data_IF_786139017332
#
_entry.id   IF_786139017332
#
_cell.length_a   1.000
_cell.length_b   1.000
_cell.length_c   1.000
_cell.angle_alpha   90.00
_cell.angle_beta   90.00
_cell.angle_gamma   90.00
#
_symmetry.space_group_name_H-M   'P 1'
#
loop_
_entity.id
_entity.type
_entity.pdbx_description
1 polymer ?
#
# COMPACT_ATOMS: atom_id res chain seq x y z
N UNK A 1 10.34 60.93 -27.39
CA UNK A 1 8.77 60.83 -26.38
C UNK A 1 8.97 58.83 -26.97
N UNK A 2 8.67 58.61 -28.40
CA UNK A 2 8.42 57.30 -29.12
C UNK A 2 9.43 56.26 -28.53
N UNK A 3 10.57 56.48 -28.10
CA UNK A 3 11.78 55.16 -27.02
C UNK A 3 11.31 55.16 -26.08
N UNK A 4 10.61 56.21 -24.99
CA UNK A 4 10.19 56.01 -23.51
C UNK A 4 8.98 55.27 -23.40
N UNK A 5 8.30 56.07 -24.63
CA UNK A 5 6.57 55.09 -24.86
C UNK A 5 6.51 53.58 -25.04
N UNK A 6 7.68 53.34 -26.08
CA UNK A 6 7.69 51.87 -26.28
C UNK A 6 9.00 51.04 -24.85
N UNK A 7 9.23 51.80 -24.68
CA UNK A 7 10.13 51.21 -23.23
C UNK A 7 8.93 50.82 -22.29
N UNK A 8 8.11 51.90 -21.54
CA UNK A 8 6.71 51.76 -20.32
C UNK A 8 6.22 50.38 -21.48
N UNK A 9 6.11 50.29 -22.52
CA UNK A 9 4.98 49.34 -23.29
C UNK A 9 5.51 47.54 -23.12
N UNK A 10 6.98 48.12 -23.17
CA UNK A 10 7.97 46.45 -23.17
C UNK A 10 7.73 46.35 -21.57
N UNK A 11 8.06 46.85 -20.98
CA UNK A 11 7.84 46.63 -19.23
C UNK A 11 6.76 46.00 -19.08
N UNK A 12 5.41 46.59 -19.26
CA UNK A 12 4.06 46.15 -19.39
C UNK A 12 4.00 44.42 -19.59
N UNK A 13 4.51 44.72 -20.60
CA UNK A 13 4.27 43.36 -21.61
C UNK A 13 4.69 41.97 -20.80
N UNK A 14 6.40 42.57 -20.62
CA UNK A 14 7.20 41.54 -19.71
C UNK A 14 7.03 41.26 -18.43
N UNK A 15 6.36 42.84 -17.37
CA UNK A 15 5.43 42.08 -16.37
C UNK A 15 4.05 41.35 -16.55
N UNK A 16 3.47 41.57 -17.70
CA UNK A 16 1.97 40.68 -17.34
C UNK A 16 2.77 39.17 -17.78
N UNK A 17 3.52 38.99 -18.64
CA UNK A 17 3.59 37.58 -18.94
C UNK A 17 4.18 36.89 -17.99
N UNK A 18 5.35 37.64 -17.19
CA UNK A 18 5.77 36.93 -16.12
C UNK A 18 5.00 36.70 -14.78
N UNK A 19 3.62 37.65 -14.75
CA UNK A 19 2.38 37.41 -13.76
C UNK A 19 2.05 36.11 -13.85
N UNK A 20 1.38 36.09 -15.23
CA UNK A 20 0.50 34.31 -15.80
C UNK A 20 1.93 33.66 -15.86
N UNK A 21 3.34 33.58 -16.03
CA UNK A 21 3.72 32.41 -15.93
C UNK A 21 3.86 32.06 -14.24
N UNK A 22 3.59 33.17 -13.48
CA UNK A 22 3.73 32.65 -11.95
C UNK A 22 1.96 32.47 -11.73
N UNK A 23 1.22 32.66 -12.21
CA UNK A 23 0.16 32.56 -11.89
C UNK A 23 -0.11 30.86 -12.41
N UNK A 24 0.47 30.19 -13.37
CA UNK A 24 0.11 29.70 -13.88
C UNK A 24 0.61 27.99 -12.90
N UNK A 25 1.63 28.34 -12.02
CA UNK A 25 3.45 27.29 -11.55
C UNK A 25 2.46 27.48 -10.02
N UNK A 26 1.75 28.90 -10.00
CA UNK A 26 0.77 28.75 -8.39
C UNK A 26 -0.05 28.25 -7.87
N UNK A 27 -1.33 28.34 -9.67
CA UNK A 27 -2.47 26.97 -9.65
C UNK A 27 -2.10 25.64 -9.54
N UNK A 28 -0.92 25.21 -10.06
CA UNK A 28 -0.61 23.83 -10.16
C UNK A 28 0.31 23.63 -8.87
N UNK A 29 0.57 24.26 -8.35
CA UNK A 29 1.23 23.17 -7.10
C UNK A 29 0.01 24.08 -5.80
N UNK A 30 -1.04 25.19 -6.01
CA UNK A 30 -1.90 25.20 -4.98
C UNK A 30 -2.94 23.78 -5.53
N UNK A 31 -3.55 23.54 -6.60
CA UNK A 31 -4.11 22.27 -6.95
C UNK A 31 -3.76 20.64 -6.65
N UNK A 32 -2.17 20.93 -6.54
CA UNK A 32 -1.35 19.62 -5.92
C UNK A 32 -1.12 19.67 -4.31
N UNK A 33 -1.49 20.58 -3.76
CA UNK A 33 -1.45 20.63 -2.15
C UNK A 33 -3.17 20.63 -1.73
N UNK A 34 -4.25 20.74 -2.66
CA UNK A 34 -5.31 20.58 -2.22
C UNK A 34 -5.75 18.94 -2.47
N UNK A 35 -5.13 18.59 -3.57
CA UNK A 35 -5.65 17.21 -3.57
C UNK A 35 -4.83 16.35 -2.60
N UNK A 36 -3.70 16.66 -2.17
CA UNK A 36 -3.24 15.30 -1.18
C UNK A 36 -3.95 15.99 0.08
N UNK A 37 -4.61 17.19 0.80
CA UNK A 37 -5.51 16.86 2.02
C UNK A 37 -6.31 16.73 1.56
N UNK A 38 -7.32 16.45 0.52
CA UNK A 38 -8.52 15.87 0.12
C UNK A 38 -8.29 14.49 0.44
N UNK A 39 -7.32 13.93 -0.19
CA UNK A 39 -6.81 12.57 -0.04
C UNK A 39 -6.66 12.31 1.16
N UNK A 40 -6.29 12.68 1.95
CA UNK A 40 -5.96 12.22 3.42
C UNK A 40 -7.22 12.58 4.12
N UNK A 41 -7.81 13.65 3.69
CA UNK A 41 -9.21 13.32 4.58
C UNK A 41 -10.48 12.48 4.36
N UNK A 42 -9.86 11.92 2.56
CA UNK A 42 -10.98 10.93 2.32
C UNK A 42 -10.51 9.14 2.79
N UNK A 43 -8.87 9.72 3.05
CA UNK A 43 -8.32 8.25 4.26
C UNK A 43 -8.91 8.14 4.96
N UNK A 44 -8.75 9.59 5.92
CA UNK A 44 -9.34 9.31 7.22
C UNK A 44 -10.71 8.70 7.75
N UNK A 45 -12.05 9.05 6.58
CA UNK A 45 -12.97 8.77 6.47
C UNK A 45 -12.97 7.55 6.43
N UNK A 46 -11.91 6.68 5.78
CA UNK A 46 -12.27 5.13 5.46
C UNK A 46 -11.80 4.26 6.59
N UNK A 47 -10.69 4.81 7.44
CA UNK A 47 -10.15 4.54 8.48
C UNK A 47 -11.23 4.45 9.25
N UNK A 48 -12.16 5.56 9.36
CA UNK A 48 -13.77 5.26 10.38
C UNK A 48 -14.27 4.70 10.19
N UNK A 49 -14.88 4.22 9.32
CA UNK A 49 -16.14 3.29 8.81
C UNK A 49 -15.88 2.50 8.09
N UNK A 50 -14.80 2.33 7.56
CA UNK A 50 -14.14 0.85 6.96
C UNK A 50 -14.49 1.06 5.27
N UNK A 51 -15.24 2.12 4.59
CA UNK A 51 -15.85 2.40 2.99
C UNK A 51 -15.19 2.87 2.69
N UNK A 52 -14.79 2.42 1.11
CA UNK A 52 -13.90 3.66 0.02
C UNK A 52 -14.53 5.56 0.54
N UNK A 53 -14.03 6.05 0.11
CA UNK A 53 -14.45 7.74 0.32
C UNK A 53 -13.37 7.94 -1.18
N UNK A 54 -14.14 9.00 -1.77
CA UNK A 54 -13.74 9.45 -2.64
C UNK A 54 -13.24 10.91 -1.93
N UNK A 55 -11.91 11.35 -2.59
CA UNK A 55 -11.76 12.29 -2.48
C UNK A 55 -12.26 13.71 -2.98
N UNK A 56 -12.67 13.69 -3.92
CA UNK A 56 -13.64 14.88 -4.00
C UNK A 56 -15.44 13.81 -5.30
N UNK A 57 -16.16 14.54 -5.11
CA UNK A 57 -17.81 14.16 -6.02
C UNK A 57 -17.41 13.35 -7.27
N UNK A 58 -16.62 13.79 -8.54
CA UNK A 58 -16.10 13.06 -9.47
C UNK A 58 -15.10 12.41 -9.04
N UNK A 59 -14.52 11.88 -8.18
CA UNK A 59 -13.13 10.91 -8.59
C UNK A 59 -13.80 9.44 -8.35
N UNK A 60 -12.88 9.22 -9.60
CA UNK A 60 -12.98 7.59 -10.18
C UNK A 60 -12.24 6.72 -9.65
N UNK A 61 -11.49 7.05 -8.07
CA UNK A 61 -10.70 6.57 -7.26
C UNK A 61 -10.93 7.05 -5.52
N UNK A 62 -10.80 5.82 -4.90
CA UNK A 62 -10.35 6.27 -3.34
C UNK A 62 -8.95 5.81 -2.62
N UNK A 63 -8.40 6.20 -1.90
CA UNK A 63 -7.47 6.25 -0.89
C UNK A 63 -7.84 4.44 -0.14
N UNK A 64 -7.17 3.09 -0.53
CA UNK A 64 -7.81 2.23 0.19
C UNK A 64 -5.88 1.57 1.24
N UNK A 65 -4.94 2.26 1.11
CA UNK A 65 -4.33 2.26 1.66
C UNK A 65 -2.97 3.30 1.81
N UNK A 66 -1.91 3.52 2.93
CA UNK A 66 -1.60 4.23 3.18
C UNK A 66 0.17 3.32 3.16
N UNK A 67 1.24 3.61 2.32
CA UNK A 67 2.37 3.11 2.42
C UNK A 67 3.46 3.87 3.10
N UNK A 68 3.70 3.48 3.80
CA UNK A 68 5.00 4.45 4.57
C UNK A 68 6.73 3.85 4.56
N UNK A 69 7.33 4.40 4.49
CA UNK A 69 8.76 4.14 3.89
C UNK A 69 9.27 4.65 5.79
N UNK A 70 9.80 3.83 6.64
CA UNK A 70 10.12 4.79 7.89
C UNK A 70 11.31 5.36 8.03
N UNK A 71 12.57 4.37 7.00
CA UNK A 71 13.99 5.31 7.02
C UNK A 71 14.25 6.34 6.13
N UNK A 72 13.08 6.83 5.14
CA UNK A 72 13.12 7.60 4.49
C UNK A 72 11.65 9.08 5.12
N UNK A 73 11.27 8.61 5.72
CA UNK A 73 9.98 9.62 6.86
C UNK A 73 8.68 9.42 5.92
N UNK A 74 8.95 8.99 4.55
CA UNK A 74 7.87 9.00 3.51
C UNK A 74 6.82 8.44 3.86
N UNK A 75 5.91 8.57 3.42
CA UNK A 75 4.09 8.67 3.05
C UNK A 75 3.69 8.71 2.48
N UNK A 76 2.74 7.91 1.54
CA UNK A 76 1.84 8.38 0.41
C UNK A 76 0.86 7.30 -0.01
N UNK A 77 -0.49 7.84 -0.06
CA UNK A 77 -1.71 7.36 -0.55
C UNK A 77 -1.56 6.24 -1.22
N UNK A 78 -2.28 5.00 -1.12
CA UNK A 78 -2.16 4.00 -1.79
C UNK A 78 -3.91 4.74 -2.67
N UNK A 79 -4.20 5.25 -4.00
CA UNK A 79 -5.38 4.67 -4.68
C UNK A 79 -5.85 3.57 -5.09
N UNK A 80 -7.19 3.36 -5.06
CA UNK A 80 -7.87 2.46 -5.95
C UNK A 80 -7.75 2.33 -7.45
N UNK A 81 -7.04 1.56 -8.17
CA UNK A 81 -7.08 1.37 -9.69
C UNK A 81 -5.78 2.48 -10.01
N UNK A 82 -4.75 1.66 -11.06
CA UNK A 82 -3.66 2.37 -11.49
C UNK A 82 -3.95 3.55 -12.99
N UNK A 83 -4.66 4.23 -12.91
CA UNK A 83 -5.32 4.84 -13.88
C UNK A 83 -4.72 6.36 -13.93
N UNK A 84 -4.60 6.88 -15.22
CA UNK A 84 -3.50 8.18 -15.43
C UNK A 84 -4.36 9.19 -14.58
N UNK A 85 -5.42 9.18 -13.84
CA UNK A 85 -6.09 9.80 -13.11
C UNK A 85 -5.41 9.81 -11.66
N UNK A 86 -5.49 8.23 -11.29
CA UNK A 86 -5.16 7.73 -9.78
C UNK A 86 -3.61 8.22 -9.64
N UNK A 87 -2.80 7.83 -10.80
CA UNK A 87 -1.21 8.50 -10.64
C UNK A 87 -1.08 9.54 -10.44
N UNK A 88 -1.63 10.47 -11.39
CA UNK A 88 -1.50 12.30 -11.13
C UNK A 88 -1.24 12.61 -10.15
N UNK A 89 -2.08 11.93 -8.91
CA UNK A 89 -2.05 12.51 -7.30
C UNK A 89 -1.47 11.37 -6.07
N UNK A 90 -1.17 10.37 -6.83
CA UNK A 90 -0.85 9.15 -5.67
C UNK A 90 -0.50 7.89 -6.36
N UNK A 91 -0.33 6.98 -5.60
CA UNK A 91 0.32 5.40 -5.97
C UNK A 91 -0.82 4.55 -5.57
N UNK A 92 -0.80 4.13 -7.03
CA UNK A 92 -2.13 3.28 -7.52
C UNK A 92 -2.27 1.94 -7.31
N UNK A 93 -3.30 1.46 -6.72
CA UNK A 93 -2.87 -0.03 -6.50
C UNK A 93 -3.65 -0.51 -9.05
N UNK A 94 -2.38 -1.52 -8.72
CA UNK A 94 -3.02 -2.39 -10.18
C UNK A 94 -3.93 -3.25 -9.97
N UNK A 95 -5.23 -3.56 -10.98
CA UNK A 95 -6.21 -4.21 -10.62
C UNK A 95 -6.26 -5.35 -11.25
N UNK A 96 -6.85 -6.08 -10.76
CA UNK A 96 -6.08 -7.88 -10.47
C UNK A 96 -5.22 -8.04 -9.83
N UNK A 97 -5.17 -7.66 -9.37
CA UNK A 97 -3.47 -8.23 -8.18
C UNK A 97 -4.10 -7.92 -6.87
N UNK A 98 -2.96 -8.87 -5.80
CA UNK A 98 -4.07 -8.96 -4.49
C UNK A 98 -4.55 -7.19 -3.42
N UNK A 99 -5.38 -7.18 -2.84
CA UNK A 99 -5.56 -6.22 -2.50
C UNK A 99 -4.29 -5.83 -1.38
N UNK A 100 -4.20 -4.72 -1.09
CA UNK A 100 -3.18 -4.51 0.08
C UNK A 100 -3.50 -5.20 1.81
N UNK A 101 -2.32 -5.89 2.11
CA UNK A 101 -2.13 -6.58 3.39
C UNK A 101 -3.30 -7.83 2.79
N UNK A 102 -3.60 -8.11 1.97
CA UNK A 102 -4.44 -9.57 1.78
C UNK A 102 -3.32 -10.78 0.98
N UNK A 103 -3.00 -12.16 1.28
CA UNK A 103 -2.73 -13.38 0.65
C UNK A 103 -2.21 -13.13 -1.29
N UNK A 104 -1.44 -12.84 -1.13
CA UNK A 104 -1.25 -12.76 -2.78
C UNK A 104 -0.05 -12.11 -3.10
N UNK A 105 0.06 -11.58 -4.23
CA UNK A 105 1.47 -10.36 -4.88
C UNK A 105 0.42 -9.21 -4.89
N UNK A 106 0.26 -8.00 -4.12
CA UNK A 106 -0.43 -6.52 -4.55
C UNK A 106 1.00 -5.71 -4.82
N UNK A 107 0.52 -5.07 -6.21
CA UNK A 107 1.21 -4.26 -7.01
C UNK A 107 0.76 -2.92 -7.39
N UNK A 108 1.83 -2.35 -6.60
CA UNK A 108 1.55 -0.56 -6.49
C UNK A 108 2.44 -0.40 -7.48
N UNK A 109 1.76 0.68 -8.42
CA UNK A 109 2.53 1.06 -9.62
C UNK A 109 2.46 2.65 -9.03
N UNK A 110 3.35 3.33 -9.62
CA UNK A 110 3.44 5.05 -9.83
C UNK A 110 4.88 5.85 -10.33
N UNK A 111 4.36 7.14 -11.01
CA UNK A 111 5.55 7.80 -11.46
C UNK A 111 7.12 7.68 -10.94
N UNK A 112 7.78 7.51 -11.44
CA UNK A 112 9.37 7.89 -10.90
C UNK A 112 9.67 9.04 -10.53
N UNK A 113 9.32 9.94 -11.26
CA UNK A 113 9.43 11.61 -10.74
C UNK A 113 8.87 12.38 -9.96
N UNK A 114 7.73 11.63 -9.17
CA UNK A 114 6.94 12.15 -8.56
C UNK A 114 6.96 11.13 -7.56
N UNK A 115 5.63 10.66 -7.44
CA UNK A 115 5.26 9.62 -6.30
C UNK A 115 6.23 8.52 -5.53
N UNK A 116 6.56 7.97 -6.70
CA UNK A 116 8.10 7.32 -6.65
C UNK A 116 9.20 7.85 -7.00
N UNK A 117 9.67 9.03 -6.13
CA UNK A 117 11.05 9.58 -6.69
C UNK A 117 12.04 8.36 -5.42
N UNK A 118 11.08 8.55 -4.38
CA UNK A 118 12.20 8.04 -3.23
C UNK A 118 12.58 6.07 -3.46
N UNK A 119 12.02 5.43 -4.47
CA UNK A 119 12.44 4.05 -5.06
C UNK A 119 13.82 4.05 -5.52
N UNK A 120 14.34 5.56 -6.28
CA UNK A 120 16.01 5.76 -6.41
C UNK A 120 16.89 5.24 -4.82
N UNK A 121 16.04 5.73 -3.99
CA UNK A 121 16.85 5.87 -2.38
C UNK A 121 16.44 4.81 -1.62
N UNK A 122 15.46 3.45 -1.96
CA UNK A 122 15.16 2.46 -1.34
C UNK A 122 16.52 1.37 -1.19
N UNK A 123 16.66 0.67 -0.24
CA UNK A 123 17.60 -0.65 -0.30
C UNK A 123 17.00 -1.85 0.14
N UNK A 124 17.50 -2.80 -0.55
CA UNK A 124 16.91 -4.06 0.67
C UNK A 124 17.58 -4.50 2.04
N UNK A 125 16.93 -4.62 2.84
CA UNK A 125 16.06 -5.02 3.72
C UNK A 125 15.64 -3.86 4.31
N UNK A 126 14.98 -2.67 3.44
CA UNK A 126 14.40 -1.71 4.17
C UNK A 126 12.92 -1.78 4.57
N UNK A 127 12.52 -1.41 5.58
CA UNK A 127 11.08 -1.72 6.17
C UNK A 127 10.15 -0.85 5.41
N UNK A 128 8.86 -1.44 5.43
CA UNK A 128 7.71 -0.85 4.45
C UNK A 128 6.79 -1.08 5.43
N UNK A 129 5.77 -0.22 5.56
CA UNK A 129 5.19 -0.63 6.64
C UNK A 129 2.93 0.31 5.21
N UNK A 130 2.22 -0.91 5.49
CA UNK A 130 1.47 -0.73 4.46
C UNK A 130 0.08 -0.47 5.68
N UNK A 131 -0.87 0.21 5.70
CA UNK A 131 -1.60 0.74 6.41
C UNK A 131 -3.15 0.46 5.55
N UNK A 132 -4.19 -0.12 5.99
CA UNK A 132 -5.88 -0.08 5.48
C UNK A 132 -6.36 -0.12 6.55
N UNK A 133 -7.65 0.21 6.39
CA UNK A 133 -8.55 -0.15 7.54
C UNK A 133 -8.50 -0.87 8.42
N UNK A 134 -8.17 -2.56 7.89
CA UNK A 134 -8.23 -3.70 8.01
C UNK A 134 -7.14 -3.76 9.29
N UNK A 135 -5.85 -3.31 8.53
CA UNK A 135 -4.73 -3.96 9.42
C UNK A 135 -3.49 -2.94 8.59
N UNK A 136 -2.35 -2.99 9.13
CA UNK A 136 -1.23 -2.68 9.09
C UNK A 136 -0.67 -3.80 9.22
N UNK A 137 0.09 -4.17 8.17
CA UNK A 137 1.43 -5.01 8.11
C UNK A 137 2.95 -4.06 7.16
N UNK A 138 4.06 -5.37 7.99
CA UNK A 138 5.50 -4.33 8.08
C UNK A 138 5.74 -5.52 6.88
N UNK A 139 6.62 -4.84 5.90
CA UNK A 139 7.20 -5.67 4.47
C UNK A 139 8.49 -5.49 4.94
N UNK A 140 9.57 -6.15 4.42
CA UNK A 140 11.17 -5.44 4.29
C UNK A 140 11.15 -6.07 2.64
N UNK A 141 12.05 -5.00 2.38
CA UNK A 141 12.66 -5.22 1.08
C UNK A 141 13.46 -6.12 0.76
N UNK A 142 13.30 -6.80 -0.29
CA UNK A 142 14.12 -8.82 -0.30
C UNK A 142 14.80 -8.36 -1.96
N UNK A 143 14.69 -7.79 -2.66
CA UNK A 143 15.16 -8.03 -3.99
C UNK A 143 14.67 -6.33 -4.83
N UNK A 144 15.53 -5.52 -5.56
CA UNK A 144 15.51 -4.59 -6.68
C UNK A 144 16.06 -5.09 -8.34
N UNK A 145 15.16 -4.88 -8.87
CA UNK A 145 15.34 -5.36 -10.35
C UNK A 145 14.55 -4.55 -10.92
N UNK A 146 15.51 -4.26 -12.33
CA UNK A 146 15.00 -3.66 -13.62
C UNK A 146 14.71 -4.87 -14.51
N UNK A 147 13.46 -4.68 -15.31
CA UNK A 147 12.91 -5.82 -16.41
C UNK A 147 12.53 -4.59 -17.69
N UNK A 148 12.35 -5.38 -18.35
CA UNK A 148 11.60 -5.13 -20.04
C UNK A 148 10.37 -4.86 -19.37
N UNK A 149 9.46 -3.67 -19.95
CA UNK A 149 8.07 -3.52 -19.64
C UNK A 149 7.35 -4.63 -20.43
N UNK A 150 7.50 -5.14 -21.27
CA UNK A 150 6.96 -5.89 -22.47
C UNK A 150 7.28 -7.33 -21.54
N UNK A 151 7.99 -7.88 -20.32
CA UNK A 151 8.33 -9.05 -19.67
C UNK A 151 6.96 -8.84 -18.65
N UNK A 152 5.90 -7.61 -18.59
CA UNK A 152 5.11 -7.64 -17.87
C UNK A 152 5.28 -7.60 -16.66
N UNK A 153 4.44 -7.70 -15.56
CA UNK A 153 4.87 -8.04 -13.97
C UNK A 153 4.51 -9.62 -13.78
N UNK A 154 5.36 -10.33 -14.46
CA UNK A 154 5.04 -12.22 -14.80
C UNK A 154 5.72 -12.60 -13.91
N UNK A 155 6.07 -11.96 -12.57
CA UNK A 155 6.71 -12.91 -11.92
C UNK A 155 5.87 -12.36 -10.48
N UNK A 156 4.61 -11.95 -10.69
CA UNK A 156 3.75 -11.43 -10.05
C UNK A 156 2.97 -13.41 -9.74
N UNK A 157 4.05 -14.02 -9.34
CA UNK A 157 3.26 -15.89 -8.89
C UNK A 157 2.52 -15.44 -7.44
N UNK A 158 1.30 -16.25 -7.36
CA UNK A 158 0.29 -16.82 -6.32
C UNK A 158 1.21 -16.59 -5.00
N UNK A 159 1.25 -15.86 -4.26
CA UNK A 159 1.94 -16.18 -3.26
C UNK A 159 0.99 -16.90 -1.87
N UNK A 160 1.17 -17.81 -1.18
CA UNK A 160 0.20 -17.89 -0.11
C UNK A 160 0.43 -16.93 1.08
N UNK A 161 1.50 -16.25 1.14
CA UNK A 161 1.68 -14.90 2.05
C UNK A 161 1.39 -13.59 1.73
N UNK A 162 0.89 -12.58 1.89
CA UNK A 162 1.14 -10.83 1.43
C UNK A 162 2.58 -10.87 1.07
N UNK A 163 2.52 -10.17 -0.14
CA UNK A 163 3.92 -9.94 -1.21
C UNK A 163 3.59 -8.50 -1.38
N UNK A 164 4.56 -7.48 -1.39
CA UNK A 164 4.42 -6.36 -2.34
C UNK A 164 5.50 -5.83 -3.03
N UNK A 165 4.87 -5.45 -4.44
CA UNK A 165 5.55 -5.31 -5.13
C UNK A 165 5.47 -3.74 -5.74
N UNK A 166 6.43 -3.05 -5.72
CA UNK A 166 6.43 -1.42 -6.11
C UNK A 166 6.91 -1.56 -7.55
N UNK A 167 6.24 -0.98 -8.97
CA UNK A 167 6.96 -0.37 -9.91
C UNK A 167 7.11 1.08 -10.71
N UNK A 168 7.79 0.83 -11.35
CA UNK A 168 7.85 2.48 -12.05
C UNK A 168 8.86 2.36 -12.76
N UNK A 169 9.01 3.64 -14.03
CA UNK A 169 9.59 3.66 -15.14
C UNK A 169 11.29 3.68 -14.66
N UNK A 170 11.97 3.27 -15.33
CA UNK A 170 13.20 3.14 -15.26
C UNK A 170 14.20 3.66 -16.67
N UNK A 171 14.77 4.64 -16.69
CA UNK A 171 15.88 5.02 -15.60
C UNK A 171 15.27 6.15 -15.20
N UNK A 172 15.71 6.61 -13.79
CA UNK A 172 15.36 7.90 -12.88
C UNK A 172 15.32 9.41 -13.59
N UNK A 173 16.59 9.32 -14.69
CA UNK A 173 16.98 10.61 -15.29
C UNK A 173 16.75 10.88 -16.64
N UNK A 174 15.23 10.40 -16.94
CA UNK A 174 14.91 10.72 -17.94
C UNK A 174 13.13 11.21 -18.23
N UNK A 175 13.21 12.02 -19.00
CA UNK A 175 11.88 12.84 -19.12
C UNK A 175 10.75 11.81 -19.82
N UNK A 176 11.40 11.45 -21.09
CA UNK A 176 10.47 10.40 -21.64
C UNK A 176 10.09 8.81 -21.04
N UNK A 177 8.86 8.30 -21.51
CA UNK A 177 8.41 7.07 -21.36
C UNK A 177 9.67 5.93 -22.16
N UNK A 178 9.89 5.23 -21.23
CA UNK A 178 10.84 4.38 -21.39
C UNK A 178 10.54 2.68 -21.58
N UNK A 179 10.98 1.68 -22.29
CA UNK A 179 11.03 0.35 -22.04
C UNK A 179 11.14 -0.56 -20.91
N UNK A 180 11.73 0.11 -20.15
CA UNK A 180 12.25 -0.63 -19.11
C UNK A 180 11.64 -0.15 -17.50
N UNK A 181 11.03 -0.94 -16.36
CA UNK A 181 10.71 -1.01 -15.22
C UNK A 181 11.47 -1.13 -13.88
N UNK A 182 11.73 -0.56 -13.30
CA UNK A 182 12.44 -0.64 -11.97
C UNK A 182 11.46 -1.31 -11.03
N UNK A 183 11.82 -3.24 -10.79
CA UNK A 183 10.17 -3.41 -9.66
C UNK A 183 10.98 -3.85 -8.32
N UNK A 184 10.21 -3.55 -7.49
CA UNK A 184 11.19 -3.47 -5.54
C UNK A 184 10.12 -4.31 -5.55
N UNK A 185 10.78 -5.73 -4.83
CA UNK A 185 9.82 -6.72 -4.28
C UNK A 185 9.74 -6.91 -2.57
N UNK A 186 9.17 -6.44 -1.88
CA UNK A 186 9.18 -6.95 -0.47
C UNK A 186 8.09 -7.74 0.33
N UNK A 187 8.60 -8.70 0.80
CA UNK A 187 8.04 -9.90 1.59
C UNK A 187 7.81 -9.30 3.25
N UNK A 188 6.40 -9.97 3.49
CA UNK A 188 5.81 -9.89 5.00
C UNK A 188 7.10 -9.88 6.05
N UNK A 189 7.02 -9.21 7.11
CA UNK A 189 8.08 -9.28 8.08
C UNK A 189 9.26 -8.14 8.45
N UNK A 190 8.81 -7.43 9.25
CA UNK A 190 9.95 -6.88 10.16
C UNK A 190 9.94 -7.22 10.93
N UNK A 191 11.30 -7.60 11.52
CA UNK A 191 11.58 -8.05 12.93
C UNK A 191 11.34 -6.72 13.96
N UNK A 192 10.17 -7.34 14.89
CA UNK A 192 10.35 -6.48 16.27
C UNK A 192 11.87 -6.51 16.36
N UNK A 193 12.52 -5.19 16.84
CA UNK A 193 13.81 -5.37 17.43
C UNK A 193 13.48 -5.37 18.91
N UNK A 194 14.01 -6.52 19.46
CA UNK A 194 14.08 -7.03 20.77
C UNK A 194 14.12 -8.56 20.79
N UNK A 195 15.42 -8.50 21.57
CA UNK A 195 16.25 -9.75 22.33
C UNK A 195 17.67 -10.00 20.93
N UNK A 196 18.09 -9.95 21.47
CA UNK A 196 19.54 -9.97 21.40
C UNK A 196 19.68 -10.50 22.68
N UNK A 197 19.47 -11.69 23.35
CA UNK A 197 20.01 -12.44 24.63
C UNK A 197 20.63 -13.76 24.01
N UNK A 198 21.90 -14.12 23.89
CA UNK A 198 22.54 -15.10 23.58
C UNK A 198 23.78 -14.80 24.48
N UNK A 199 23.13 -15.04 25.59
CA UNK A 199 24.11 -15.27 26.99
C UNK A 199 23.88 -16.60 27.00
N UNK A 200 23.87 -17.53 27.03
CA UNK A 200 23.99 -19.03 27.21
C UNK A 200 25.55 -19.61 27.49
N UNK A 201 26.08 -19.10 28.63
CA UNK A 201 27.16 -19.95 29.35
C UNK A 201 26.91 -20.73 29.73
N UNK A 202 26.94 -21.45 28.89
CA UNK A 202 27.55 -22.88 29.18
C UNK A 202 28.22 -22.61 30.57
N UNK A 203 27.77 -23.34 31.94
CA UNK A 203 28.89 -24.01 32.79
C UNK A 203 28.57 -25.20 33.14
N UNK A 204 29.69 -26.15 32.80
CA UNK A 204 30.01 -27.67 33.28
C UNK A 204 29.59 -27.63 34.43
N UNK A 205 29.94 -29.01 35.15
CA UNK A 205 29.57 -29.37 36.16
C UNK A 205 30.59 -29.55 37.67
N UNK A 206 30.67 -29.89 38.59
CA UNK A 206 31.24 -30.30 39.50
C UNK A 206 30.39 -30.89 41.00
N UNK A 207 29.96 -31.78 41.65
CA UNK A 207 30.06 -31.81 42.51
C UNK A 207 31.15 -31.68 43.68
N UNK A 208 30.89 -30.99 44.57
CA UNK A 208 31.69 -31.81 46.33
C UNK A 208 31.00 -31.34 47.37
N UNK A 209 30.56 -32.52 47.97
CA UNK A 209 30.29 -32.44 49.26
C UNK A 209 30.89 -31.61 50.20
N UNK A 210 30.28 -31.24 51.72
CA UNK A 210 30.30 -30.88 53.08
C UNK A 210 31.03 -29.56 53.44
N UNK A 211 30.53 -29.26 54.09
CA UNK A 211 30.64 -29.04 55.21
C UNK A 211 29.67 -27.65 56.17
N UNK A 212 29.84 -28.37 57.80
CA UNK A 212 28.37 -27.88 58.43
C UNK A 212 28.21 -26.58 59.27
N UNK A 213 26.86 -26.90 59.98
CA UNK A 213 26.46 -25.84 60.62
C UNK A 213 27.26 -25.02 62.09
N UNK A 214 26.74 -24.08 62.72
CA UNK A 214 26.34 -23.99 63.47
C UNK A 214 24.96 -22.65 63.90
N UNK A 215 24.20 -23.06 64.57
CA UNK A 215 22.47 -22.31 65.08
C UNK A 215 23.18 -20.77 66.18
N UNK A 216 22.34 -19.69 66.04
CA UNK A 216 21.80 -19.10 66.84
C UNK A 216 21.36 -17.46 66.07
N UNK A 217 20.86 -16.90 66.66
CA UNK A 217 19.01 -16.92 67.93
C UNK A 217 18.12 -15.99 67.12
N UNK A 218 16.98 -16.49 67.16
CA UNK A 218 15.73 -16.00 68.29
C UNK A 218 15.56 -14.69 67.85
N UNK A 219 14.11 -14.30 67.56
CA UNK A 219 12.97 -13.18 67.92
C UNK A 219 11.91 -13.07 66.72
N UNK A 220 11.46 -12.75 67.21
CA UNK A 220 9.48 -12.89 66.88
C UNK A 220 8.65 -12.78 65.86
N UNK A 221 8.01 -13.50 65.18
CA UNK A 221 7.42 -13.93 64.58
C UNK A 221 5.50 -12.85 65.36
N UNK A 222 5.58 -12.05 64.41
CA UNK A 222 3.95 -11.47 64.61
C UNK A 222 2.74 -11.94 63.24
N UNK A 223 1.71 -13.35 63.35
CA UNK A 223 1.21 -13.55 63.06
C UNK A 223 0.30 -12.23 62.59
N UNK A 224 -0.66 -11.95 61.55
CA UNK A 224 -1.28 -11.56 60.96
C UNK A 224 -2.45 -12.26 60.05
N UNK A 225 -3.50 -12.68 60.57
CA UNK A 225 -4.78 -13.54 60.55
C UNK A 225 -5.62 -13.61 59.22
N UNK A 226 -5.66 -14.60 58.63
CA UNK A 226 -6.39 -14.44 57.18
C UNK A 226 -8.26 -13.94 57.45
N UNK A 227 -8.80 -13.62 56.47
CA UNK A 227 -10.14 -13.29 56.58
C UNK A 227 -10.74 -13.66 55.15
N UNK A 228 -11.83 -13.67 55.19
CA UNK A 228 -12.65 -15.01 55.04
C UNK A 228 -13.63 -15.23 53.48
N UNK A 229 -13.46 -16.53 52.84
CA UNK A 229 -14.04 -16.90 51.90
C UNK A 229 -15.62 -16.46 52.27
N UNK A 230 -15.82 -15.58 50.52
CA UNK A 230 -17.32 -15.38 50.97
C UNK A 230 -17.81 -15.47 49.14
N UNK A 231 -18.49 -16.97 48.55
CA UNK A 231 -18.69 -17.33 47.44
C UNK A 231 -19.74 -16.00 46.76
N UNK A 232 -19.38 -16.10 45.70
CA UNK A 232 -20.92 -15.94 44.50
C UNK A 232 -20.42 -15.90 43.25
N UNK A 233 -20.17 -17.33 42.54
CA UNK A 233 -20.34 -17.57 41.34
C UNK A 233 -21.93 -17.49 40.82
N UNK A 234 -21.58 -16.10 39.63
CA UNK A 234 -22.89 -16.29 39.05
C UNK A 234 -22.77 -17.47 37.61
N UNK A 235 -24.17 -17.63 37.34
CA UNK A 235 -24.11 -19.00 36.65
C UNK A 235 -23.76 -18.98 35.51
N UNK A 236 -23.22 -19.72 35.02
CA UNK A 236 -22.82 -20.23 33.39
C UNK A 236 -24.23 -20.14 33.01
N UNK A 237 -24.60 -18.99 31.78
CA UNK A 237 -26.00 -19.72 30.91
C UNK A 237 -25.09 -20.46 29.70
N UNK A 238 -25.94 -21.66 30.74
CA UNK A 238 -25.84 -23.02 29.26
C UNK A 238 -27.00 -22.29 27.76
N UNK A 239 -26.14 -22.03 26.51
CA UNK A 239 -26.79 -21.95 25.45
C UNK A 239 -27.83 -23.16 25.27
N UNK A 240 -28.77 -23.69 25.13
CA UNK A 240 -29.85 -24.14 25.02
C UNK A 240 -29.13 -24.81 23.26
N UNK A 241 -28.81 -26.12 23.15
CA UNK A 241 -29.19 -26.37 21.50
C UNK A 241 -30.78 -26.80 20.99
N UNK A 242 -30.84 -26.17 19.87
CA UNK A 242 -31.84 -27.03 18.73
C UNK A 242 -33.07 -25.42 18.99
N UNK A 243 -32.91 -24.71 17.79
CA UNK A 243 -33.91 -24.69 16.97
C UNK A 243 -33.75 -23.90 15.95
N UNK A 244 -33.66 -24.03 14.73
CA UNK A 244 -33.49 -23.53 13.29
C UNK A 244 -32.46 -23.41 13.01
N UNK A 245 -31.60 -24.71 12.06
CA UNK A 245 -30.78 -25.02 10.92
C UNK A 245 -32.05 -24.84 10.12
N UNK A 246 -32.05 -24.14 9.10
CA UNK A 246 -32.79 -24.20 8.18
C UNK A 246 -31.70 -24.22 7.02
N UNK A 247 -31.63 -25.31 6.77
CA UNK A 247 -30.77 -25.45 5.29
C UNK A 247 -31.71 -24.57 4.10
N UNK A 248 -31.15 -23.98 3.84
CA UNK A 248 -31.67 -23.12 2.48
C UNK A 248 -30.90 -23.96 1.50
N UNK A 249 -31.42 -24.76 0.43
CA UNK A 249 -31.37 -25.70 -0.83
C UNK A 249 -30.33 -24.90 -1.77
N UNK A 250 -29.14 -25.22 -2.27
CA UNK A 250 -28.59 -24.70 -3.10
C UNK A 250 -28.54 -25.28 -4.56
N UNK A 251 -30.02 -25.38 -5.22
CA UNK A 251 -30.66 -25.76 -6.01
C UNK A 251 -31.50 -24.70 -6.50
N UNK A 252 -31.51 -23.22 -6.58
CA UNK A 252 -32.03 -22.26 -7.62
C UNK A 252 -31.65 -20.65 -7.90
N UNK A 253 -30.17 -21.13 -8.61
CA UNK A 253 -29.92 -20.30 -9.35
C UNK A 253 -28.81 -20.84 -10.29
N UNK A 254 -28.93 -21.94 -10.79
CA UNK A 254 -28.29 -22.62 -12.36
C UNK A 254 -29.53 -22.38 -13.54
N UNK A 255 -30.18 -21.40 -13.57
CA UNK A 255 -31.38 -20.88 -14.31
C UNK A 255 -31.06 -19.32 -14.96
N UNK A 256 -30.09 -18.39 -14.58
CA UNK A 256 -30.31 -17.35 -15.10
C UNK A 256 -28.29 -17.20 -16.09
N UNK A 257 -27.88 -18.20 -16.94
CA UNK A 257 -27.03 -18.10 -17.92
C UNK A 257 -26.80 -18.70 -18.72
N UNK A 258 -28.33 -18.38 -19.68
CA UNK A 258 -28.56 -19.03 -20.75
C UNK A 258 -29.75 -17.94 -21.26
N UNK A 259 -29.04 -16.89 -21.71
CA UNK A 259 -29.81 -15.94 -22.49
C UNK A 259 -29.43 -14.77 -22.66
N UNK A 260 -27.90 -14.82 -23.26
CA UNK A 260 -27.46 -13.06 -23.97
C UNK A 260 -25.97 -13.73 -24.15
N UNK A 261 -26.04 -14.53 -25.42
CA UNK A 261 -24.78 -15.03 -25.71
C UNK A 261 -25.57 -15.40 -27.20
N UNK A 262 -26.06 -14.07 -27.91
CA UNK A 262 -26.25 -14.00 -29.07
C UNK A 262 -26.52 -12.86 -29.62
N UNK A 263 -25.42 -12.14 -29.65
CA UNK A 263 -25.64 -10.43 -30.24
C UNK A 263 -23.91 -9.89 -30.31
N UNK A 264 -23.16 -10.23 -31.99
CA UNK A 264 -22.06 -10.06 -31.84
C UNK A 264 -21.43 -10.67 -32.48
N UNK A 265 -21.61 -12.03 -33.56
CA UNK A 265 -20.82 -12.09 -34.65
C UNK A 265 -21.56 -12.07 -35.70
N UNK A 266 -20.65 -10.74 -36.48
CA UNK A 266 -21.24 -10.50 -37.50
C UNK A 266 -20.89 -9.51 -38.29
N UNK A 267 -19.44 -9.14 -38.03
CA UNK A 267 -18.81 -8.43 -39.07
C UNK A 267 -17.55 -8.39 -39.58
N UNK A 268 -17.00 -9.82 -40.36
CA UNK A 268 -16.18 -10.23 -40.47
C UNK A 268 -15.48 -11.05 -41.59
N UNK A 269 -16.75 -10.33 -42.97
CA UNK A 269 -16.33 -11.07 -43.75
C UNK A 269 -16.38 -10.01 -45.11
N UNK A 270 -15.59 -9.17 -45.43
CA UNK A 270 -15.59 -8.56 -46.60
C UNK A 270 -14.44 -7.59 -46.87
N UNK A 271 -13.59 -8.01 -47.75
CA UNK A 271 -12.71 -7.16 -48.38
C UNK A 271 -10.93 -7.64 -48.50
N UNK A 272 -11.06 -8.71 -49.11
CA UNK A 272 -9.40 -8.99 -49.49
C UNK A 272 -9.62 -9.08 -50.93
N UNK A 273 -10.08 -7.80 -51.58
CA UNK A 273 -9.17 -7.28 -53.40
C UNK A 273 -8.85 -6.49 -53.27
N UNK A 274 -7.44 -5.58 -53.34
CA UNK A 274 -6.90 -4.27 -54.13
C UNK A 274 -6.15 -4.00 -53.67
N UNK A 275 -4.96 -4.22 -54.39
CA UNK A 275 -3.57 -4.20 -53.76
C UNK A 275 -3.22 -2.74 -54.31
N UNK A 276 -1.96 -2.38 -53.55
CA UNK A 276 -1.04 -0.80 -54.63
C UNK A 276 -0.21 -0.33 -52.61
N UNK A 277 1.01 -0.38 -53.19
CA UNK A 277 1.44 0.45 -52.79
C UNK A 277 2.11 1.94 -51.29
N UNK A 278 2.80 1.74 -50.57
CA UNK A 278 2.91 3.08 -49.89
C UNK A 278 3.24 2.46 -48.27
N UNK A 279 4.41 2.69 -47.84
CA UNK A 279 5.84 3.61 -47.41
C UNK A 279 4.91 4.05 -46.44
N UNK A 280 4.78 3.89 -45.05
CA UNK A 280 5.58 5.28 -44.04
C UNK A 280 5.25 4.86 -42.61
N UNK A 281 6.30 4.00 -42.10
CA UNK A 281 6.44 3.84 -40.82
C UNK A 281 7.02 5.68 -40.27
N UNK A 282 5.94 5.95 -39.20
CA UNK A 282 7.11 6.76 -38.19
C UNK A 282 5.89 7.28 -37.08
#
# INVERSE_FOLDING_TARGET
MRAAVALRIAALVTLGAGSLACGERAYLLAKAALARVLIARAFAATLADGRPHPPWPWADTAPIARLEVPRLGIRRHVLAGASGASLAFGVGHVDGTAAPNTPGTCLLAGHRDTVFAFLRELRVGDALVVRTPRASLCYRIVSRRVVAAADGWSDVDPADRPRLVLATCWPFDTVRRTPRRLVVTAREGCQREGGHDDGRGRADGRRTADEAVPRAASGPRRALRPAPDGARRGPHRRCPARAGCVATDARASRRRRAGTAAAAAGLAAAGRAAGGGGDLLR
#
